data_IF_692704661762
#
_entry.id   IF_692704661762
#
_cell.length_a   1.000
_cell.length_b   1.000
_cell.length_c   1.000
_cell.angle_alpha   90.00
_cell.angle_beta   90.00
_cell.angle_gamma   90.00
#
_symmetry.space_group_name_H-M   'P 1'
#
loop_
_entity.id
_entity.type
_entity.pdbx_description
1 polymer ?
#
# COMPACT_ATOMS: atom_id res chain seq x y z
N UNK A 1 24.57 13.30 14.29
CA UNK A 1 24.44 12.31 13.12
C UNK A 1 23.60 11.75 14.01
N UNK A 2 22.17 11.31 13.15
CA UNK A 2 21.04 10.51 13.93
C UNK A 2 21.14 8.95 12.46
N UNK A 3 21.90 8.01 12.44
CA UNK A 3 21.88 6.96 11.32
C UNK A 3 20.28 6.91 10.85
N UNK A 4 20.00 6.54 9.63
CA UNK A 4 18.98 6.35 9.17
C UNK A 4 19.23 5.03 8.90
N UNK A 5 18.49 4.03 9.72
CA UNK A 5 18.12 2.77 9.95
C UNK A 5 18.00 2.64 8.16
N UNK A 6 19.24 1.92 7.50
CA UNK A 6 19.06 1.44 6.25
C UNK A 6 18.57 -0.39 6.61
N UNK A 7 17.74 -0.43 6.30
CA UNK A 7 16.71 -1.69 6.11
C UNK A 7 17.57 -2.47 4.69
N UNK A 8 18.35 -3.35 5.04
CA UNK A 8 19.08 -4.51 4.78
C UNK A 8 18.01 -5.63 4.22
N UNK A 9 17.66 -5.18 2.69
CA UNK A 9 16.79 -5.98 2.00
C UNK A 9 18.08 -6.87 1.13
N UNK A 10 18.49 -7.92 2.09
CA UNK A 10 19.31 -8.74 1.66
C UNK A 10 18.37 -9.96 1.62
N UNK A 11 17.50 -10.32 0.92
CA UNK A 11 16.56 -11.51 0.86
C UNK A 11 16.21 -11.91 -0.30
N UNK A 12 15.96 -12.97 -1.42
CA UNK A 12 15.63 -12.98 -2.69
C UNK A 12 14.04 -13.29 -2.27
N UNK A 13 13.59 -12.61 -1.39
CA UNK A 13 12.26 -12.75 -1.21
C UNK A 13 11.01 -12.33 -1.23
N UNK A 14 9.86 -12.77 -1.49
CA UNK A 14 8.83 -11.73 -2.37
C UNK A 14 8.71 -10.74 -1.95
N UNK A 15 9.08 -9.47 -2.54
CA UNK A 15 9.10 -8.03 -2.29
C UNK A 15 7.63 -7.72 -2.54
N UNK A 16 6.40 -8.12 -2.89
CA UNK A 16 5.50 -8.35 -2.74
C UNK A 16 4.77 -8.74 -1.43
N UNK A 17 4.89 -9.74 -0.76
CA UNK A 17 4.39 -10.09 0.67
C UNK A 17 5.15 -9.12 1.52
N UNK A 18 6.50 -8.70 1.47
CA UNK A 18 7.03 -7.53 2.33
C UNK A 18 6.32 -6.35 2.33
N UNK A 19 6.00 -6.26 1.09
CA UNK A 19 5.06 -4.98 1.05
C UNK A 19 3.93 -4.90 2.15
N UNK A 20 2.70 -5.93 1.29
CA UNK A 20 1.90 -6.33 2.06
C UNK A 20 1.94 -6.24 3.96
N UNK A 21 2.59 -6.80 4.32
CA UNK A 21 2.94 -7.04 5.71
C UNK A 21 3.20 -5.40 6.12
N UNK A 22 3.90 -4.74 5.43
CA UNK A 22 4.04 -3.16 5.73
C UNK A 22 2.58 -2.53 5.69
N UNK A 23 1.94 -2.69 4.29
CA UNK A 23 0.75 -2.08 4.51
C UNK A 23 -0.06 -2.67 5.81
N UNK A 24 -0.08 -3.64 5.88
CA UNK A 24 -0.94 -4.47 6.52
C UNK A 24 -1.26 -3.82 8.31
N UNK A 25 0.09 -3.82 8.63
CA UNK A 25 0.49 -3.34 9.97
C UNK A 25 0.26 -1.66 9.94
N UNK A 26 0.50 -0.86 9.10
CA UNK A 26 -0.22 0.60 9.51
C UNK A 26 -1.58 0.75 9.01
N UNK A 27 -2.36 -0.04 8.36
CA UNK A 27 -3.61 -0.01 8.05
C UNK A 27 -4.19 -0.33 9.51
N UNK A 28 -3.49 -1.27 10.69
CA UNK A 28 -4.36 -2.27 11.15
C UNK A 28 -4.61 -1.20 12.48
N UNK A 29 -3.70 0.10 12.86
CA UNK A 29 -3.87 1.36 13.54
C UNK A 29 -5.27 1.74 13.16
N UNK A 30 -5.81 2.14 12.40
CA UNK A 30 -6.31 2.99 11.14
C UNK A 30 -8.02 2.58 11.73
N UNK A 31 -9.15 3.53 11.26
CA UNK A 31 -10.57 2.94 10.56
C UNK A 31 -10.60 1.50 9.86
N UNK A 32 -9.78 1.69 8.66
CA UNK A 32 -9.44 0.33 7.01
C UNK A 32 -9.05 -0.96 8.13
N UNK A 33 -8.93 -0.93 9.96
CA UNK A 33 -8.31 -2.22 9.91
C UNK A 33 -9.43 -3.55 9.61
N UNK A 34 -10.75 -3.06 9.76
CA UNK A 34 -11.56 -4.57 9.48
C UNK A 34 -11.68 -5.04 8.29
N UNK A 35 -10.95 -4.20 6.79
CA UNK A 35 -10.49 -4.26 5.81
C UNK A 35 -9.44 -4.05 5.20
N UNK A 36 -8.42 -4.41 5.72
CA UNK A 36 -7.12 -4.04 5.87
C UNK A 36 -6.59 -4.77 4.47
N UNK A 37 -6.79 -6.18 4.53
CA UNK A 37 -6.33 -6.83 3.53
C UNK A 37 -6.78 -6.24 1.94
N UNK A 38 -8.01 -6.21 1.98
CA UNK A 38 -8.20 -5.48 0.76
C UNK A 38 -7.82 -4.15 0.48
N UNK A 39 -7.71 -2.98 0.97
CA UNK A 39 -6.78 -1.85 1.16
C UNK A 39 -5.34 -2.33 1.29
N UNK A 40 -4.58 -2.95 1.98
CA UNK A 40 -3.37 -3.00 1.76
C UNK A 40 -2.74 -3.89 0.06
N UNK A 41 -3.60 -4.94 -0.52
CA UNK A 41 -3.68 -5.42 -2.04
C UNK A 41 -3.67 -3.86 -2.57
N UNK A 42 -4.62 -3.27 -2.80
CA UNK A 42 -4.83 -2.09 -3.74
C UNK A 42 -3.59 -0.64 -3.36
N UNK A 43 -3.04 -0.54 -2.33
CA UNK A 43 -1.95 -0.19 -1.68
C UNK A 43 -0.55 -0.14 -1.84
N UNK A 44 0.03 -1.79 -2.03
CA UNK A 44 0.91 -2.32 -3.08
C UNK A 44 0.65 -2.10 -4.31
N UNK A 45 -0.59 -2.68 -4.72
CA UNK A 45 -1.02 -2.89 -6.07
C UNK A 45 -0.31 -1.31 -7.22
N UNK A 46 -0.78 -0.36 -6.45
CA UNK A 46 -0.43 0.83 -6.89
C UNK A 46 1.06 1.27 -6.71
N UNK A 47 1.87 0.97 -6.14
CA UNK A 47 2.83 1.21 -5.64
C UNK A 47 3.99 0.71 -6.86
N UNK A 48 3.27 -0.76 -7.19
CA UNK A 48 4.21 -1.51 -7.44
C UNK A 48 3.90 -0.95 -9.46
N UNK A 49 2.69 -0.16 -9.86
CA UNK A 49 2.59 0.66 -10.80
C UNK A 49 3.43 1.46 -11.36
N UNK A 50 3.84 1.77 -10.14
CA UNK A 50 4.67 3.55 -10.59
C UNK A 50 6.16 2.86 -10.98
N UNK A 51 6.54 1.98 -10.80
CA UNK A 51 7.63 0.83 -11.66
C UNK A 51 9.25 1.62 -10.90
N UNK A 52 9.50 2.48 -9.73
CA UNK A 52 9.86 2.70 -8.33
C UNK A 52 10.03 4.18 -8.97
N UNK A 53 9.57 5.17 -9.58
CA UNK A 53 9.68 6.42 -9.68
C UNK A 53 8.91 7.25 -8.16
N UNK A 54 8.73 6.22 -7.53
CA UNK A 54 8.10 7.03 -5.71
C UNK A 54 7.43 7.97 -6.24
N UNK A 55 6.47 8.21 -7.12
CA UNK A 55 6.16 9.73 -7.26
C UNK A 55 4.72 9.11 -7.22
N UNK A 56 4.27 10.11 -5.47
CA UNK A 56 3.47 9.62 -5.03
C UNK A 56 1.83 10.39 -5.76
N UNK A 57 2.26 11.60 -6.53
CA UNK A 57 1.19 12.12 -7.37
C UNK A 57 0.68 12.04 -8.45
N UNK A 58 1.51 10.31 -8.69
CA UNK A 58 0.76 9.69 -9.92
C UNK A 58 -0.06 8.65 -9.19
N UNK A 59 -0.33 8.65 -7.93
CA UNK A 59 -1.63 7.98 -7.36
C UNK A 59 -2.80 9.07 -6.76
N UNK A 60 -3.87 8.92 -7.62
CA UNK A 60 -5.09 9.53 -7.24
C UNK A 60 -5.50 8.55 -6.25
N UNK A 61 -6.33 9.35 -5.21
CA UNK A 61 -7.48 8.56 -4.45
C UNK A 61 -8.61 9.56 -4.59
N UNK A 62 -9.76 8.60 -5.57
CA UNK A 62 -11.44 9.41 -5.59
C UNK A 62 -12.32 8.64 -4.31
N UNK A 63 -12.49 9.37 -3.80
CA UNK A 63 -13.69 9.35 -2.70
C UNK A 63 -15.05 9.26 -3.18
N UNK A 64 -15.62 8.11 -3.27
CA UNK A 64 -17.82 8.64 -3.42
C UNK A 64 -18.30 8.21 -2.21
N UNK A 65 -19.68 8.74 -2.05
CA UNK A 65 -20.35 9.02 -0.77
C UNK A 65 -21.45 7.74 -1.17
N UNK A 66 -21.48 7.25 -0.17
CA UNK A 66 -22.40 5.55 -0.29
C UNK A 66 -21.86 4.34 -1.40
N UNK A 67 -21.92 3.52 -0.50
CA UNK A 67 -21.28 2.30 -1.04
C UNK A 67 -20.29 1.57 -0.10
N UNK A 68 -20.30 0.29 -0.24
CA UNK A 68 -19.17 -0.86 0.68
C UNK A 68 -17.51 -0.17 0.70
N UNK A 69 -17.13 -0.26 2.15
CA UNK A 69 -15.74 0.12 1.72
C UNK A 69 -14.62 -1.26 0.78
N UNK A 70 -15.25 -2.53 1.14
CA UNK A 70 -15.44 -3.65 -0.10
C UNK A 70 -14.96 -3.60 -1.45
N UNK A 71 -16.24 -2.11 -1.73
CA UNK A 71 -16.24 -1.69 -3.45
C UNK A 71 -15.49 -0.89 -3.63
N UNK A 72 -14.64 -0.84 -3.06
CA UNK A 72 -13.09 0.06 -3.86
C UNK A 72 -11.96 -0.65 -4.56
N UNK A 73 -11.34 0.12 -5.41
CA UNK A 73 -10.26 -0.63 -6.69
C UNK A 73 -9.75 0.41 -7.16
N UNK A 74 -8.86 -0.50 -7.66
CA UNK A 74 -7.71 0.39 -8.81
C UNK A 74 -7.89 0.34 -9.90
N UNK A 75 -8.37 1.95 -10.13
CA UNK A 75 -8.54 1.92 -12.08
C UNK A 75 -7.24 2.18 -12.37
N UNK A 76 -7.10 1.64 -13.76
CA UNK A 76 -5.99 1.47 -14.29
C UNK A 76 -5.96 3.11 -15.22
N UNK A 77 -6.93 4.17 -14.82
CA UNK A 77 -6.94 5.33 -15.89
C UNK A 77 -7.04 5.58 -17.11
#
# INVERSE_FOLDING_TARGET
>A
MHPKGRVRLDHKDNLEEDLLRIARTTLGSKILNQHKEHFARLAVDAVLRLKGSGNLDAIQIIKKLGGSMNESYLDDG
#
